data_IF_146372756026
#
_entry.id   IF_146372756026
#
_cell.length_a   1.000
_cell.length_b   1.000
_cell.length_c   1.000
_cell.angle_alpha   90.00
_cell.angle_beta   90.00
_cell.angle_gamma   90.00
#
_symmetry.space_group_name_H-M   'P 1'
#
loop_
_entity.id
_entity.type
_entity.pdbx_description
1 polymer ?
#
# COMPACT_ATOMS: atom_id res chain seq x y z
N UNK A 1 10.43 -14.06 -6.50
CA UNK A 1 10.52 -12.98 -6.96
C UNK A 1 9.79 -11.80 -6.19
N UNK A 2 8.35 -12.11 -6.49
CA UNK A 2 7.31 -11.51 -5.81
C UNK A 2 7.17 -11.02 -4.54
N UNK A 3 8.33 -11.62 -3.62
CA UNK A 3 8.20 -10.92 -2.07
C UNK A 3 8.71 -9.88 -2.26
N UNK A 4 10.02 -9.85 -2.73
CA UNK A 4 11.07 -8.95 -3.03
C UNK A 4 10.73 -7.25 -3.61
N UNK A 5 10.04 -8.01 -4.75
CA UNK A 5 9.51 -6.94 -5.33
C UNK A 5 8.31 -5.50 -4.55
N UNK A 6 7.14 -7.04 -3.64
CA UNK A 6 6.76 -6.10 -2.96
C UNK A 6 7.18 -5.05 -1.77
N UNK A 7 8.63 -6.08 -0.97
CA UNK A 7 9.47 -4.89 -0.25
C UNK A 7 10.54 -4.01 -0.77
N UNK A 8 10.41 -3.88 -2.29
CA UNK A 8 11.21 -2.96 -3.07
C UNK A 8 10.71 -1.79 -3.64
N UNK A 9 9.18 -1.41 -3.39
CA UNK A 9 8.06 -0.87 -3.40
C UNK A 9 8.26 0.08 -1.81
N UNK A 10 7.51 1.23 -2.17
CA UNK A 10 7.45 2.32 -0.64
C UNK A 10 8.21 3.65 -0.73
N UNK A 11 8.85 3.94 0.78
CA UNK A 11 9.53 5.00 1.28
C UNK A 11 10.26 4.05 2.33
N UNK A 12 11.73 4.60 2.03
CA UNK A 12 12.63 4.74 2.70
C UNK A 12 13.15 6.01 3.55
N UNK A 13 13.01 5.58 5.53
CA UNK A 13 13.38 7.21 5.97
C UNK A 13 14.70 6.44 6.81
N UNK A 14 15.79 7.73 6.24
CA UNK A 14 17.21 7.25 6.73
C UNK A 14 17.39 8.66 7.50
N UNK A 15 18.17 8.35 8.44
CA UNK A 15 19.19 9.41 8.59
C UNK A 15 20.56 9.83 8.08
N UNK A 16 20.89 11.34 7.96
CA UNK A 16 22.08 11.47 7.38
C UNK A 16 22.58 12.02 8.61
N UNK A 17 23.89 12.47 8.48
CA UNK A 17 24.72 13.34 9.57
C UNK A 17 25.88 14.04 8.58
N UNK A 18 26.03 15.21 8.52
CA UNK A 18 26.82 15.98 7.89
C UNK A 18 28.27 15.52 9.05
N UNK A 19 29.37 15.10 8.32
CA UNK A 19 30.76 14.59 8.77
C UNK A 19 32.07 15.04 7.67
N UNK A 20 32.99 16.04 8.15
CA UNK A 20 33.89 16.25 6.79
C UNK A 20 33.35 16.85 5.80
N UNK A 21 32.49 17.81 6.09
CA UNK A 21 31.96 18.48 4.61
C UNK A 21 31.34 17.66 3.61
N UNK A 22 30.75 16.08 3.97
CA UNK A 22 30.23 15.13 3.60
C UNK A 22 29.03 14.56 4.09
N UNK A 23 27.37 14.37 3.73
CA UNK A 23 26.29 13.53 4.00
C UNK A 23 26.98 11.96 4.16
N UNK A 24 26.76 11.62 4.97
CA UNK A 24 26.91 10.18 5.60
C UNK A 24 25.70 9.70 5.96
N UNK A 25 25.29 8.65 5.71
CA UNK A 25 24.39 7.42 6.00
C UNK A 25 24.87 6.88 7.74
N UNK A 26 23.63 7.32 8.64
CA UNK A 26 23.77 6.81 9.59
C UNK A 26 22.72 5.11 9.86
N UNK A 27 23.83 4.33 9.87
CA UNK A 27 22.73 2.75 9.32
C UNK A 27 22.42 2.26 10.89
N UNK A 28 22.88 2.57 11.73
CA UNK A 28 22.26 2.22 13.12
C UNK A 28 21.48 3.16 13.80
N UNK A 29 20.25 3.93 13.02
CA UNK A 29 19.85 4.82 13.82
C UNK A 29 18.49 3.81 13.96
N UNK A 30 17.82 4.34 14.87
CA UNK A 30 16.42 3.28 15.24
C UNK A 30 15.52 3.90 14.67
N UNK A 31 15.39 4.92 14.38
CA UNK A 31 14.23 5.60 13.28
C UNK A 31 14.51 5.35 11.92
N UNK A 32 15.24 4.77 11.06
CA UNK A 32 16.02 4.11 9.98
C UNK A 32 14.63 2.87 9.86
N UNK A 33 13.88 2.95 8.60
CA UNK A 33 12.58 2.12 8.59
C UNK A 33 12.41 1.78 7.24
N UNK A 34 11.29 0.95 6.73
CA UNK A 34 10.89 0.97 5.20
C UNK A 34 9.48 0.74 5.44
N UNK A 35 8.53 1.60 4.84
CA UNK A 35 7.21 1.53 4.46
C UNK A 35 7.27 0.86 2.78
N UNK A 36 6.64 -0.39 2.79
CA UNK A 36 6.30 -1.05 1.77
C UNK A 36 5.35 -1.34 1.30
N UNK A 37 5.31 -2.09 0.31
CA UNK A 37 4.10 -2.69 -0.70
C UNK A 37 3.00 -3.30 0.13
N UNK A 38 3.70 -3.89 1.91
CA UNK A 38 2.98 -4.96 2.70
C UNK A 38 3.05 -4.24 4.30
N UNK A 39 3.66 -3.00 4.45
CA UNK A 39 3.65 -2.11 5.50
C UNK A 39 1.85 -1.89 5.90
N UNK A 40 1.44 -2.51 7.22
CA UNK A 40 -0.37 -2.02 7.26
C UNK A 40 -0.11 -0.58 7.51
N UNK A 41 -0.99 0.20 7.03
CA UNK A 41 -1.25 1.84 7.27
C UNK A 41 -2.42 1.68 7.82
N UNK A 42 -3.18 2.48 8.39
CA UNK A 42 -4.29 3.63 8.66
C UNK A 42 -5.09 3.98 7.82
N UNK A 43 -6.48 3.93 7.64
CA UNK A 43 -7.33 4.72 6.80
C UNK A 43 -7.65 6.07 7.56
N UNK A 44 -7.57 7.08 7.48
CA UNK A 44 -7.94 8.35 7.59
C UNK A 44 -9.21 8.75 7.05
N UNK A 45 -10.08 10.02 7.62
CA UNK A 45 -10.75 10.94 6.78
C UNK A 45 -12.05 9.94 6.51
N UNK A 46 -13.21 10.26 5.50
CA UNK A 46 -14.30 10.22 5.52
C UNK A 46 -14.99 8.36 4.68
N UNK A 47 -13.25 8.00 4.67
CA UNK A 47 -14.00 6.70 3.60
C UNK A 47 -13.04 5.42 4.25
N UNK A 48 -12.55 6.10 5.71
CA UNK A 48 -12.06 5.17 6.64
C UNK A 48 -13.48 4.24 7.44
N UNK A 49 -13.35 3.55 7.87
CA UNK A 49 -14.16 2.28 8.58
C UNK A 49 -15.92 2.33 7.36
N UNK A 50 -15.59 2.77 6.22
CA UNK A 50 -16.87 2.39 5.76
C UNK A 50 -16.79 1.08 4.90
N UNK A 51 -18.28 0.74 4.40
CA UNK A 51 -18.01 -0.94 3.86
C UNK A 51 -17.25 -0.74 1.99
N UNK A 52 -17.20 0.48 1.94
CA UNK A 52 -15.82 0.38 0.51
C UNK A 52 -14.55 0.01 0.98
N UNK A 53 -14.27 -0.07 1.74
CA UNK A 53 -12.49 -0.52 2.60
C UNK A 53 -12.50 -1.50 3.62
N UNK A 54 -13.76 -2.36 3.74
CA UNK A 54 -13.74 -3.53 4.13
C UNK A 54 -13.39 -4.68 3.11
N UNK A 55 -12.10 -5.55 3.73
CA UNK A 55 -11.69 -6.67 3.27
C UNK A 55 -11.59 -7.77 4.11
N UNK A 56 -11.13 -8.64 3.76
CA UNK A 56 -10.47 -9.79 4.52
C UNK A 56 -8.91 -9.61 5.72
N UNK A 57 -8.41 -8.69 4.87
CA UNK A 57 -7.14 -8.04 5.40
C UNK A 57 -7.82 -6.91 6.91
N UNK A 58 -9.03 -6.37 6.38
CA UNK A 58 -10.10 -4.80 7.18
C UNK A 58 -10.70 -5.24 7.35
N UNK A 59 -11.56 -6.17 8.06
CA UNK A 59 -12.90 -6.24 8.31
C UNK A 59 -13.66 -5.11 8.93
N UNK A 60 -13.21 -4.37 9.99
CA UNK A 60 -13.90 -3.10 10.45
C UNK A 60 -13.38 -2.04 9.30
N UNK A 61 -12.35 -2.13 8.02
CA UNK A 61 -12.55 -0.85 6.98
C UNK A 61 -11.32 0.27 7.31
N UNK A 62 -10.46 0.02 8.76
CA UNK A 62 -9.75 0.76 9.86
C UNK A 62 -8.44 1.12 8.87
N UNK A 63 -7.84 -0.02 7.56
CA UNK A 63 -6.67 -0.29 7.73
C UNK A 63 -6.45 -0.71 6.39
N UNK A 64 -5.30 -0.51 5.41
CA UNK A 64 -5.16 -0.98 4.06
C UNK A 64 -3.26 -1.85 4.32
N UNK A 65 -3.46 -2.41 3.11
CA UNK A 65 -1.86 -3.03 3.64
C UNK A 65 -0.82 -2.39 2.30
N UNK A 66 -0.17 -1.48 2.42
CA UNK A 66 1.19 -1.12 2.10
C UNK A 66 0.86 0.63 1.09
N UNK A 67 1.81 0.55 0.42
CA UNK A 67 1.31 2.21 -0.09
C UNK A 67 2.54 1.57 -1.26
N UNK A 68 1.44 1.71 -2.56
CA UNK A 68 2.00 1.63 -4.37
C UNK A 68 2.64 2.55 -5.10
N UNK A 69 3.35 2.56 -6.10
CA UNK A 69 3.80 3.24 -6.78
C UNK A 69 4.15 5.17 -6.69
N UNK A 70 4.69 4.94 -5.71
CA UNK A 70 5.24 6.25 -4.79
C UNK A 70 5.73 7.13 -5.28
N UNK A 71 5.47 7.96 -6.14
CA UNK A 71 5.73 8.73 -7.65
C UNK A 71 6.52 10.20 -6.78
N UNK A 72 5.44 11.28 -6.28
CA UNK A 72 6.18 12.54 -5.85
C UNK A 72 5.99 12.73 -4.48
N UNK A 73 6.52 13.65 -3.80
CA UNK A 73 6.34 13.79 -2.41
C UNK A 73 6.04 15.32 -2.31
N UNK A 74 5.52 15.40 -0.91
CA UNK A 74 5.49 16.83 -0.82
C UNK A 74 5.98 16.89 1.45
N UNK A 75 6.17 18.05 2.13
CA UNK A 75 6.71 18.19 3.47
C UNK A 75 5.33 19.09 3.91
N UNK A 76 5.12 18.83 5.39
CA UNK A 76 4.29 19.37 6.13
C UNK A 76 5.12 20.50 6.74
N UNK A 77 4.39 21.55 6.83
CA UNK A 77 5.01 22.83 8.24
C UNK A 77 4.87 22.06 9.39
N UNK A 78 4.09 20.78 9.72
CA UNK A 78 4.51 20.32 11.33
C UNK A 78 4.92 19.26 11.10
N UNK A 79 6.06 18.82 10.30
CA UNK A 79 7.20 18.24 10.41
C UNK A 79 6.84 16.80 10.09
N UNK A 80 5.24 16.41 8.96
CA UNK A 80 5.36 14.87 8.45
C UNK A 80 5.70 15.04 7.38
N UNK A 81 6.09 13.73 6.48
CA UNK A 81 6.37 13.66 5.24
C UNK A 81 5.33 12.83 4.39
N UNK A 82 4.86 13.57 3.05
CA UNK A 82 4.05 13.01 2.15
C UNK A 82 4.16 12.51 1.13
N UNK A 83 3.75 10.84 0.67
CA UNK A 83 4.22 10.64 -0.39
C UNK A 83 2.82 10.08 -1.22
N UNK A 84 2.28 9.82 -2.50
CA UNK A 84 2.00 10.01 -3.52
C UNK A 84 1.57 8.48 -4.48
N UNK A 85 0.43 8.07 -4.35
CA UNK A 85 0.32 6.78 -4.90
C UNK A 85 -0.16 7.57 -6.27
N UNK A 86 0.07 6.79 -7.54
CA UNK A 86 0.10 7.66 -8.64
C UNK A 86 -0.72 6.00 -9.86
N UNK A 87 0.49 5.43 -9.99
CA UNK A 87 -0.17 4.42 -10.82
C UNK A 87 -0.66 3.39 -10.29
N UNK A 88 -1.17 3.23 -9.14
CA UNK A 88 -1.83 2.34 -8.27
C UNK A 88 -2.70 1.26 -9.07
N UNK A 89 -3.99 1.73 -10.08
CA UNK A 89 -4.10 0.58 -10.64
C UNK A 89 -3.96 -0.50 -11.32
N UNK A 90 -2.69 -0.12 -11.79
CA UNK A 90 -1.71 -1.07 -12.50
C UNK A 90 -1.58 -2.60 -11.57
N UNK A 91 -1.55 -2.13 -10.35
CA UNK A 91 -0.92 -3.34 -9.59
C UNK A 91 -2.73 -4.36 -9.15
N UNK A 92 -3.74 -4.09 -9.71
CA UNK A 92 -4.75 -4.91 -9.11
C UNK A 92 -5.18 -5.54 -10.95
N UNK A 93 -5.98 -6.74 -10.80
CA UNK A 93 -7.16 -7.19 -11.55
C UNK A 93 -8.12 -7.55 -11.21
N UNK A 94 -9.43 -7.49 -12.24
CA UNK A 94 -10.07 -8.23 -11.98
C UNK A 94 -10.59 -8.89 -13.30
N UNK A 95 -10.40 -10.31 -13.63
CA UNK A 95 -10.91 -11.18 -14.56
C UNK A 95 -12.42 -11.55 -14.40
N UNK A 96 -13.02 -11.42 -13.84
CA UNK A 96 -14.53 -11.34 -13.67
C UNK A 96 -15.10 -10.01 -14.59
N UNK A 97 -16.11 -9.66 -14.11
CA UNK A 97 -17.22 -8.35 -14.43
C UNK A 97 -16.43 -7.51 -13.65
N UNK A 98 -16.08 -6.25 -14.23
CA UNK A 98 -15.75 -5.10 -13.44
C UNK A 98 -16.47 -4.23 -13.35
N UNK A 99 -16.84 -3.35 -12.23
CA UNK A 99 -17.62 -1.95 -11.87
C UNK A 99 -16.80 -0.81 -12.91
N UNK A 100 -18.00 0.05 -12.93
CA UNK A 100 -17.85 1.41 -13.89
C UNK A 100 -16.68 1.83 -13.18
N UNK A 101 -16.36 1.83 -12.20
CA UNK A 101 -15.53 2.64 -11.29
C UNK A 101 -14.23 1.75 -11.91
N UNK A 102 -14.19 0.64 -11.39
CA UNK A 102 -12.74 -0.14 -11.99
C UNK A 102 -12.61 0.32 -13.08
N UNK A 103 -13.08 -0.14 -14.39
CA UNK A 103 -13.17 0.55 -15.77
C UNK A 103 -12.87 2.18 -15.87
N UNK A 104 -13.60 2.79 -14.72
CA UNK A 104 -13.07 4.42 -14.74
C UNK A 104 -11.81 4.71 -14.36
N UNK A 105 -10.85 3.76 -13.54
CA UNK A 105 -9.98 4.03 -13.07
C UNK A 105 -8.93 3.34 -13.18
N UNK A 106 -8.88 2.00 -14.18
CA UNK A 106 -7.90 1.71 -14.97
C UNK A 106 -7.80 0.45 -14.07
N UNK A 107 -8.54 -0.64 -13.67
CA UNK A 107 -7.91 -2.05 -13.41
C UNK A 107 -8.30 -2.82 -14.38
N UNK A 108 -6.85 -3.74 -14.57
CA UNK A 108 -6.69 -4.31 -15.94
C UNK A 108 -7.90 -5.81 -15.54
N UNK A 109 -8.05 -6.45 -16.14
CA UNK A 109 -8.88 -7.34 -16.73
C UNK A 109 -8.16 -8.85 -17.19
N UNK A 110 -6.53 -8.93 -17.61
CA UNK A 110 -5.84 -9.88 -17.88
C UNK A 110 -4.66 -9.90 -17.20
N UNK A 111 -4.13 -8.93 -16.47
CA UNK A 111 -2.54 -9.34 -15.77
C UNK A 111 -2.43 -7.56 -15.19
N UNK A 112 -1.59 -7.83 -14.14
CA UNK A 112 -1.25 -6.49 -13.64
C UNK A 112 0.07 -6.25 -14.25
N UNK A 113 0.56 -4.99 -14.03
CA UNK A 113 1.82 -4.78 -14.64
C UNK A 113 2.97 -5.22 -13.87
N UNK A 114 3.05 -6.07 -12.38
CA UNK A 114 3.97 -6.85 -11.77
C UNK A 114 3.87 -8.25 -12.00
N UNK A 115 2.33 -8.96 -12.02
CA UNK A 115 1.95 -9.88 -12.38
C UNK A 115 2.18 -11.02 -10.64
N UNK A 116 1.68 -9.76 -9.50
CA UNK A 116 1.86 -10.48 -8.00
C UNK A 116 0.86 -11.26 -7.69
N UNK A 117 -0.05 -10.75 -8.22
CA UNK A 117 -1.70 -11.79 -8.73
C UNK A 117 -1.25 -13.38 -8.54
N UNK A 118 0.10 -13.62 -9.73
CA UNK A 118 -0.35 -14.79 -10.23
C UNK A 118 0.22 -16.10 -9.51
N UNK A 119 0.76 -15.52 -7.93
CA UNK A 119 1.23 -16.44 -6.89
C UNK A 119 -0.03 -16.94 -5.68
N UNK A 120 -1.27 -16.04 -6.07
CA UNK A 120 -2.61 -16.18 -5.63
C UNK A 120 -2.55 -17.74 -4.89
N UNK A 121 -3.08 -18.15 -3.94
CA UNK A 121 -3.24 -19.17 -3.67
C UNK A 121 -2.14 -20.26 -4.01
N UNK A 122 -0.87 -19.93 -3.79
CA UNK A 122 0.59 -20.87 -3.77
C UNK A 122 0.69 -21.15 -2.28
N UNK A 123 1.16 -22.49 -1.89
CA UNK A 123 1.32 -23.06 -0.84
C UNK A 123 2.05 -22.01 0.28
N UNK A 124 2.69 -21.45 -0.35
CA UNK A 124 4.03 -20.70 0.31
C UNK A 124 3.52 -19.34 0.73
N UNK A 125 2.25 -19.06 0.42
CA UNK A 125 1.35 -17.96 0.84
C UNK A 125 1.38 -17.85 2.16
N UNK A 126 1.70 -16.38 2.45
CA UNK A 126 1.15 -16.00 3.58
C UNK A 126 0.36 -14.68 3.82
N UNK A 127 -0.71 -15.03 4.78
CA UNK A 127 -1.63 -13.86 4.90
C UNK A 127 -1.94 -13.37 3.83
N UNK A 128 -2.39 -14.05 2.64
CA UNK A 128 -2.91 -13.56 1.26
C UNK A 128 -2.25 -12.52 0.29
N UNK A 129 -0.50 -12.31 0.59
CA UNK A 129 0.00 -11.07 0.50
C UNK A 129 0.11 -11.17 -1.58
N UNK A 130 -0.37 -12.49 -2.14
CA UNK A 130 -0.56 -12.05 -2.91
C UNK A 130 -1.85 -12.36 -3.82
N UNK A 131 -2.77 -13.00 -3.38
CA UNK A 131 -4.18 -13.17 -3.52
C UNK A 131 -5.00 -11.56 -3.57
N UNK A 132 -4.71 -10.55 -2.52
CA UNK A 132 -5.20 -9.56 -2.36
C UNK A 132 -4.82 -8.86 -3.91
N UNK A 133 -4.25 -8.42 -4.53
CA UNK A 133 -3.78 -8.10 -6.25
C UNK A 133 -5.66 -8.27 -6.94
N UNK A 134 -5.82 -9.53 -6.79
CA UNK A 134 -7.04 -9.87 -7.58
C UNK A 134 -8.29 -9.30 -6.69
N UNK A 135 -8.88 -8.61 -7.25
CA UNK A 135 -10.06 -7.94 -6.58
C UNK A 135 -11.07 -8.19 -7.27
N UNK A 136 -11.42 -9.31 -8.08
CA UNK A 136 -12.45 -9.94 -8.11
C UNK A 136 -13.39 -10.30 -7.10
N UNK A 137 -14.67 -10.12 -7.22
CA UNK A 137 -15.24 -10.88 -6.01
C UNK A 137 -15.34 -12.59 -5.92
N UNK A 138 -15.05 -13.19 -4.55
CA UNK A 138 -14.73 -14.53 -4.82
C UNK A 138 -14.96 -15.04 -3.21
N UNK A 139 -15.51 -14.47 -2.28
CA UNK A 139 -16.61 -15.19 -1.15
C UNK A 139 -18.18 -14.22 -1.16
N UNK A 140 -18.84 -14.37 -0.31
CA UNK A 140 -20.37 -13.70 0.05
C UNK A 140 -20.10 -12.62 0.02
N UNK A 141 -18.97 -11.58 1.38
CA UNK A 141 -18.92 -10.47 1.73
C UNK A 141 -17.71 -9.47 1.21
N UNK A 142 -17.66 -8.32 1.29
CA UNK A 142 -16.38 -7.86 0.81
C UNK A 142 -15.25 -8.04 2.51
N UNK A 143 -15.68 -8.78 3.68
CA UNK A 143 -15.00 -9.23 4.57
C UNK A 143 -14.47 -10.81 4.28
N UNK A 144 -15.02 -11.34 3.49
CA UNK A 144 -14.31 -12.18 3.18
C UNK A 144 -13.23 -12.73 1.77
N UNK A 145 -13.35 -11.63 1.12
CA UNK A 145 -12.34 -11.21 0.10
C UNK A 145 -11.38 -10.05 -0.27
N UNK A 146 -11.44 -9.79 -1.13
CA UNK A 146 -9.88 -8.30 -1.30
C UNK A 146 -10.75 -7.54 -2.74
N UNK A 147 -12.17 -7.57 -2.95
CA UNK A 147 -12.72 -7.38 -3.96
C UNK A 147 -12.86 -5.51 -3.97
N UNK A 148 -12.53 -5.12 -2.58
CA UNK A 148 -12.40 -3.82 -1.90
C UNK A 148 -10.87 -3.33 -1.94
N UNK A 149 -9.98 -4.06 -1.99
CA UNK A 149 -8.89 -4.09 -1.41
C UNK A 149 -7.61 -2.28 -2.21
N UNK A 150 -7.98 -2.54 -3.87
CA UNK A 150 -7.95 -1.86 -4.68
C UNK A 150 -8.39 -0.05 -3.73
N UNK A 151 -9.58 0.05 -3.34
CA UNK A 151 -9.91 1.12 -2.73
C UNK A 151 -9.07 1.63 -1.34
N UNK A 152 -7.99 0.91 -0.91
CA UNK A 152 -6.90 1.26 0.23
C UNK A 152 -6.59 2.19 -0.42
N UNK A 153 -6.18 2.31 -1.54
CA UNK A 153 -5.01 3.03 -2.45
C UNK A 153 -5.41 4.05 -3.19
N UNK A 154 -4.33 4.74 -3.70
CA UNK A 154 -4.45 5.90 -5.04
C UNK A 154 -4.69 7.42 -4.13
N UNK A 155 -3.98 7.21 -2.67
CA UNK A 155 -4.15 8.28 -1.75
C UNK A 155 -2.97 8.71 -1.45
N UNK A 156 -2.98 10.32 -1.10
CA UNK A 156 -1.52 10.80 -0.12
C UNK A 156 -1.59 10.11 0.90
N UNK A 157 0.08 9.50 1.34
CA UNK A 157 0.09 8.48 2.32
C UNK A 157 0.87 9.69 3.40
N UNK A 158 0.96 9.71 4.68
CA UNK A 158 1.54 10.58 5.66
C UNK A 158 2.36 9.92 6.72
N UNK A 159 3.42 10.02 6.98
CA UNK A 159 4.64 9.69 7.40
C UNK A 159 4.88 10.53 8.66
N UNK A 160 5.00 10.28 9.74
CA UNK A 160 6.07 11.21 10.47
C UNK A 160 7.11 10.62 10.84
N UNK A 161 7.76 10.92 10.08
CA UNK A 161 10.06 10.35 10.21
C UNK A 161 10.27 10.37 11.34
N UNK A 162 9.95 11.34 12.71
CA UNK A 162 10.85 11.21 13.50
C UNK A 162 10.11 10.53 14.86
N UNK A 163 8.98 9.76 14.34
CA UNK A 163 9.03 8.66 15.63
C UNK A 163 8.59 6.64 14.91
N UNK A 164 8.72 6.45 15.91
CA UNK A 164 8.82 4.87 15.57
C UNK A 164 7.04 4.35 16.03
N UNK A 165 6.67 5.12 16.86
CA UNK A 165 5.10 5.12 17.31
C UNK A 165 3.78 5.25 16.81
N UNK A 166 3.87 5.32 15.49
CA UNK A 166 2.95 5.65 14.50
C UNK A 166 2.87 5.38 13.26
N UNK A 167 1.55 4.50 13.06
CA UNK A 167 1.66 3.84 11.47
C UNK A 167 1.43 4.74 10.40
N UNK A 168 1.97 4.94 9.04
CA UNK A 168 1.56 5.62 8.22
C UNK A 168 0.29 5.92 8.26
N UNK A 169 -0.44 7.24 7.66
CA UNK A 169 -1.98 7.32 7.02
C UNK A 169 -2.24 7.39 5.90
N UNK A 170 -3.06 6.99 5.09
CA UNK A 170 -3.49 7.26 3.62
C UNK A 170 -4.83 8.44 4.02
N UNK A 171 -4.45 9.59 3.44
CA UNK A 171 -4.91 10.88 3.90
C UNK A 171 -6.43 11.31 2.73
#
# INVERSE_FOLDING_TARGET
EVRKEINAHGVSVVRIQLEDNMWKLVDTDPLNRRYTGATVMDLSGPVAHTALTVTRFSPDGSQARGTLNNCGNGYTPWGTYLTCEENWPGYFVNAGTRTEEQDRIGVDDKSTRYLWETLAGNSEERLDEFTRFNVAPTGTSSADDYRNEANGHGYIVEIDPYTQNSRAKKR
#
